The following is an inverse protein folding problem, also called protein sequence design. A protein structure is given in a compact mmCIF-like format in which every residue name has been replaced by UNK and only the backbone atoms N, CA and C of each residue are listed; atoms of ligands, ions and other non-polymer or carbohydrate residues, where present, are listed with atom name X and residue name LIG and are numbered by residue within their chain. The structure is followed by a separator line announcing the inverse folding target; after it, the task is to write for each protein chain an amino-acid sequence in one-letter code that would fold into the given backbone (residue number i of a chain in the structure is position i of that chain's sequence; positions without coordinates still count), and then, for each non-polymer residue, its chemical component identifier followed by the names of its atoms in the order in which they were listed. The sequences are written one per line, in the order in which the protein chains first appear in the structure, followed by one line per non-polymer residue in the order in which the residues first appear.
data_IF_054446872806
#
_entry.id   IF_054446872806
#
_cell.length_a   1.000
_cell.length_b   1.000
_cell.length_c   1.000
_cell.angle_alpha   90.00
_cell.angle_beta   90.00
_cell.angle_gamma   90.00
#
_symmetry.space_group_name_H-M   'P 1'
#
loop_
_entity.id
_entity.type
_entity.pdbx_description
1 polymer ?
#
# COMPACT_ATOMS: atom_id res chain seq x y z
N UNK A 1 1.88 5.03 -4.44
CA UNK A 1 2.04 5.02 -5.38
C UNK A 1 1.83 4.31 -6.57
N UNK A 2 2.01 4.63 -8.20
CA UNK A 2 1.69 3.91 -9.38
C UNK A 2 3.18 3.60 -9.80
N UNK A 3 3.64 2.24 -9.66
CA UNK A 3 5.15 1.49 -10.02
C UNK A 3 5.59 1.95 -11.21
N UNK A 4 6.78 2.63 -11.30
CA UNK A 4 7.21 2.94 -12.57
C UNK A 4 7.59 2.12 -13.15
N UNK A 5 8.26 1.24 -13.17
CA UNK A 5 8.92 -0.26 -13.69
C UNK A 5 8.53 -1.43 -13.17
N UNK A 6 8.66 -2.47 -13.78
CA UNK A 6 8.17 -3.98 -14.01
C UNK A 6 9.70 -4.42 -12.77
N UNK A 7 10.67 -3.58 -12.24
CA UNK A 7 11.81 -4.51 -11.26
C UNK A 7 11.42 -5.02 -9.61
N UNK A 8 10.56 -4.29 -9.44
CA UNK A 8 10.08 -4.92 -7.63
C UNK A 8 9.19 -6.25 -7.91
N UNK A 9 9.98 -6.98 -6.82
CA UNK A 9 9.09 -7.83 -6.18
C UNK A 9 8.35 -8.14 -5.11
N UNK A 10 7.23 -8.36 -5.13
CA UNK A 10 6.29 -8.85 -4.06
C UNK A 10 6.58 -9.20 -2.66
N UNK A 11 6.94 -8.36 -1.27
CA UNK A 11 7.61 -8.72 -0.33
C UNK A 11 6.59 -9.71 0.39
N UNK A 12 5.16 -9.94 0.16
CA UNK A 12 4.13 -11.04 0.87
C UNK A 12 4.45 -12.29 0.22
N UNK A 13 4.62 -13.18 1.10
CA UNK A 13 5.16 -14.47 1.70
C UNK A 13 5.02 -15.45 0.27
N UNK A 14 3.66 -15.77 -0.12
CA UNK A 14 3.09 -16.12 -1.23
C UNK A 14 3.50 -16.11 -2.38
N UNK A 15 3.22 -14.40 -3.05
CA UNK A 15 3.86 -13.47 -4.00
C UNK A 15 5.43 -13.62 -3.96
N UNK A 16 6.12 -13.68 -2.96
CA UNK A 16 7.59 -14.06 -2.78
C UNK A 16 8.45 -15.15 -3.40
N UNK A 17 7.51 -16.14 -2.60
CA UNK A 17 7.95 -17.56 -3.27
C UNK A 17 7.66 -17.52 -4.93
N UNK A 18 6.59 -17.36 -5.08
CA UNK A 18 6.36 -17.20 -6.85
C UNK A 18 7.21 -16.49 -7.70
N UNK A 19 8.12 -15.50 -7.29
CA UNK A 19 9.27 -14.48 -7.63
C UNK A 19 7.99 -13.15 -8.42
N UNK A 20 6.95 -12.83 -7.94
CA UNK A 20 5.95 -12.36 -8.63
C UNK A 20 6.47 -10.98 -8.78
N UNK A 21 6.58 -10.31 -9.62
CA UNK A 21 6.86 -8.75 -9.81
C UNK A 21 5.32 -7.73 -10.02
N UNK A 22 5.69 -6.17 -9.62
CA UNK A 22 4.43 -5.81 -9.21
C UNK A 22 4.85 -4.98 -10.77
N UNK A 23 3.67 -4.62 -11.80
CA UNK A 23 4.07 -4.10 -13.21
C UNK A 23 4.32 -2.59 -13.14
N UNK A 24 4.50 -2.17 -14.06
CA UNK A 24 4.20 -0.90 -14.51
C UNK A 24 3.23 -0.31 -14.25
N UNK A 25 2.55 0.61 -13.77
CA UNK A 25 1.23 0.96 -13.58
C UNK A 25 0.48 0.80 -12.29
N UNK A 26 0.89 -0.54 -12.12
CA UNK A 26 0.16 -1.19 -10.82
C UNK A 26 0.13 -0.45 -9.31
N UNK A 27 -0.71 -0.27 -8.85
CA UNK A 27 -0.74 0.06 -7.14
C UNK A 27 0.02 -0.95 -6.15
N UNK A 28 1.06 -0.52 -5.53
CA UNK A 28 1.80 -0.73 -4.85
C UNK A 28 2.00 0.01 -3.62
N UNK A 29 2.65 -0.58 -2.17
CA UNK A 29 2.38 -0.26 -0.83
C UNK A 29 3.99 -0.35 -0.98
N UNK A 30 5.03 1.04 -0.61
CA UNK A 30 6.42 0.79 0.13
C UNK A 30 6.00 1.10 1.82
N UNK A 31 6.93 0.08 1.82
CA UNK A 31 7.85 0.14 3.69
C UNK A 31 8.76 0.42 3.75
N UNK A 32 9.53 1.44 4.18
CA UNK A 32 11.05 1.56 4.22
C UNK A 32 11.41 0.76 5.52
N UNK A 33 12.58 -0.39 5.45
CA UNK A 33 13.01 -1.34 6.58
C UNK A 33 14.57 -1.37 6.51
N UNK A 34 14.67 -0.54 7.48
CA UNK A 34 16.29 -0.38 7.79
C UNK A 34 16.61 -1.82 8.88
N UNK A 35 17.61 -1.97 8.59
CA UNK A 35 18.39 -3.28 9.03
C UNK A 35 20.10 -3.02 9.25
N UNK A 36 20.17 -2.96 10.49
CA UNK A 36 21.61 -2.26 10.47
C UNK A 36 21.77 -0.98 10.12
N UNK A 37 23.04 -0.87 9.09
CA UNK A 37 23.33 0.96 8.72
C UNK A 37 22.67 1.02 7.82
N UNK A 38 21.83 0.15 7.06
CA UNK A 38 21.29 0.39 6.25
C UNK A 38 19.72 0.35 5.59
N UNK A 39 18.94 1.55 5.10
CA UNK A 39 17.42 1.73 5.07
C UNK A 39 17.47 0.84 3.28
N UNK A 40 15.92 0.40 2.63
CA UNK A 40 16.08 -0.17 2.03
C UNK A 40 14.32 0.23 1.61
N UNK A 41 13.55 -0.03 0.47
CA UNK A 41 12.49 -0.03 0.55
C UNK A 41 12.11 -1.24 0.13
N UNK A 42 10.72 -2.04 0.86
CA UNK A 42 10.21 -3.05 0.67
C UNK A 42 9.12 -2.78 0.12
N UNK A 43 8.50 -3.51 -1.32
CA UNK A 43 7.05 -3.70 -2.10
C UNK A 43 6.20 -4.39 -1.40
N UNK A 44 4.72 -3.99 -1.48
CA UNK A 44 4.03 -5.60 -1.92
C UNK A 44 3.00 -4.69 -2.93
N UNK A 45 2.45 -5.84 -3.67
CA UNK A 45 1.42 -5.69 -4.35
C UNK A 45 -0.08 -4.80 -3.48
N UNK A 46 -0.86 -3.95 -4.05
CA UNK A 46 -1.73 -3.52 -3.40
C UNK A 46 -2.63 -4.87 -2.20
N UNK A 47 -3.23 -5.61 -3.31
CA UNK A 47 -3.86 -6.53 -3.15
C UNK A 47 -3.53 -7.84 -1.71
N UNK A 48 -1.68 -7.26 -1.75
CA UNK A 48 -1.06 -7.92 -0.72
C UNK A 48 -0.75 -7.00 0.73
N UNK A 49 -1.30 -6.25 0.34
CA UNK A 49 -1.38 -5.30 1.85
C UNK A 49 -1.93 -5.55 3.31
N UNK A 50 -1.74 -6.33 3.74
CA UNK A 50 -2.34 -6.47 5.37
C UNK A 50 -3.47 -5.46 5.90
N UNK A 51 -4.39 -6.26 6.74
CA UNK A 51 -4.93 -5.12 7.65
C UNK A 51 -4.47 -4.41 8.46
N UNK A 52 -3.55 -4.92 9.07
CA UNK A 52 -2.42 -4.29 9.91
C UNK A 52 -1.36 -3.34 9.86
N UNK A 53 -1.08 -3.55 7.84
CA UNK A 53 -0.49 -2.35 7.47
C UNK A 53 -1.07 -1.19 7.29
N UNK A 54 -2.24 -1.95 7.18
CA UNK A 54 -3.42 -0.22 6.81
C UNK A 54 -3.61 0.48 8.41
N UNK A 55 -3.88 -0.63 9.31
CA UNK A 55 -4.12 0.28 10.91
C UNK A 55 -2.85 0.52 10.91
N UNK A 56 -1.69 0.56 10.62
CA UNK A 56 -0.53 0.86 10.95
C UNK A 56 -0.26 2.75 9.91
N UNK A 57 -0.74 2.63 8.42
CA UNK A 57 -0.86 3.86 8.04
C UNK A 57 -1.96 4.81 8.65
N UNK A 58 -3.43 4.37 9.07
CA UNK A 58 -4.00 4.98 9.67
C UNK A 58 -3.44 5.93 10.91
N UNK A 59 -2.84 5.29 11.42
CA UNK A 59 -1.95 5.44 13.09
C UNK A 59 -1.11 6.53 12.97
N UNK A 60 -0.08 6.37 11.84
CA UNK A 60 0.51 7.24 11.23
C UNK A 60 0.30 8.75 10.72
N UNK A 61 -0.61 8.47 9.49
CA UNK A 61 -1.35 9.78 8.93
C UNK A 61 -2.19 10.58 10.41
N UNK A 62 -2.68 10.01 10.94
CA UNK A 62 -3.53 10.24 12.34
C UNK A 62 -5.05 10.95 11.66
N UNK A 63 -5.42 11.90 12.73
CA UNK A 63 -6.84 12.30 11.86
C UNK A 63 -6.94 13.93 12.34
N UNK A 64 -7.47 15.06 12.04
CA UNK A 64 -7.12 16.35 12.24
C UNK A 64 -8.31 16.54 13.19
N UNK A 65 -8.44 18.20 13.63
CA UNK A 65 -9.46 17.89 14.48
C UNK A 65 -10.98 18.17 13.86
N UNK A 66 -11.11 18.19 12.72
CA UNK A 66 -12.13 17.79 11.85
C UNK A 66 -12.40 16.71 11.98
N UNK A 67 -11.67 15.51 12.16
CA UNK A 67 -11.83 14.04 12.24
C UNK A 67 -11.26 13.49 11.16
N UNK A 68 -11.03 14.35 9.96
CA UNK A 68 -10.77 13.40 8.81
C UNK A 68 -9.34 12.88 9.05
N UNK A 69 -8.86 12.03 7.84
CA UNK A 69 -7.30 11.72 8.41
C UNK A 69 -6.71 12.74 7.31
N UNK A 70 -5.22 12.73 7.98
CA UNK A 70 -4.12 14.34 7.33
C UNK A 70 -3.69 13.10 6.13
N UNK A 71 -4.23 13.33 5.11
CA UNK A 71 -4.04 12.56 3.48
C UNK A 71 -2.80 13.30 2.93
N UNK A 72 -2.25 14.34 2.77
CA UNK A 72 -1.03 15.02 2.75
C UNK A 72 0.50 14.20 3.50
N UNK A 73 0.30 13.61 4.82
CA UNK A 73 1.24 13.19 5.51
C UNK A 73 0.98 11.85 4.58
N UNK A 74 0.64 11.02 3.97
CA UNK A 74 0.48 9.88 2.96
C UNK A 74 1.84 10.18 2.12
N UNK A 75 2.77 9.23 2.36
CA UNK A 75 3.95 9.41 1.24
C UNK A 75 3.90 8.65 0.01
N UNK A 76 4.19 9.85 -1.10
CA UNK A 76 3.27 9.43 -2.18
C UNK A 76 1.52 9.83 -2.54
N UNK A 77 1.10 10.21 -1.80
CA UNK A 77 -0.18 11.25 -1.87
C UNK A 77 -0.22 12.19 -2.82
N UNK A 78 0.15 13.02 -3.15
CA UNK A 78 0.49 14.37 -4.49
C UNK A 78 0.61 13.52 -5.78
N UNK A 79 1.76 12.61 -6.05
CA UNK A 79 1.32 12.19 -7.12
C UNK A 79 0.01 11.08 -7.68
N UNK A 80 -0.67 10.87 -6.70
CA UNK A 80 -2.14 10.46 -7.40
C UNK A 80 -3.39 11.59 -7.27
N UNK A 81 -2.82 12.86 -7.46
CA UNK A 81 -3.64 13.99 -7.82
C UNK A 81 -4.05 13.56 -9.14
N UNK A 82 -3.90 13.32 -9.72
CA UNK A 82 -3.96 13.17 -11.42
C UNK A 82 -4.58 11.76 -11.78
N UNK A 83 -5.57 10.57 -10.55
CA UNK A 83 -5.93 10.04 -10.39
C UNK A 83 -7.08 9.40 -9.30
N UNK A 84 -8.28 9.95 -9.64
CA UNK A 84 -8.84 10.02 -8.97
C UNK A 84 -10.26 8.68 -8.39
N UNK A 85 -9.86 8.28 -9.24
CA UNK A 85 -10.08 6.79 -8.76
C UNK A 85 -9.11 6.11 -7.97
N UNK A 86 -8.45 6.62 -8.30
CA UNK A 86 -6.90 5.51 -6.83
C UNK A 86 -6.85 6.11 -5.93
N UNK A 87 -7.08 7.76 -5.69
CA UNK A 87 -7.30 8.33 -4.90
C UNK A 87 -8.88 7.57 -3.67
N UNK A 88 -9.79 7.73 -4.60
CA UNK A 88 -11.23 7.37 -4.09
C UNK A 88 -10.87 5.82 -3.26
N UNK A 89 -10.36 5.01 -3.87
CA UNK A 89 -9.62 3.44 -3.35
C UNK A 89 -8.83 3.81 -2.28
N UNK A 90 -7.65 4.74 -2.36
CA UNK A 90 -7.05 4.52 -1.18
C UNK A 90 -7.76 5.02 0.26
N UNK A 91 -8.38 6.25 0.10
CA UNK A 91 -9.56 7.13 1.11
C UNK A 91 -10.08 5.84 1.60
N UNK A 92 -10.99 4.82 0.94
CA UNK A 92 -12.11 4.09 1.40
C UNK A 92 -11.69 2.70 2.14
N UNK A 93 -9.89 2.31 1.27
CA UNK A 93 -9.19 1.02 2.27
C UNK A 93 -8.73 1.92 3.59
N UNK A 94 -8.41 2.83 3.67
CA UNK A 94 -7.74 3.71 4.82
C UNK A 94 -8.61 4.16 5.56
N UNK A 95 -10.25 4.17 5.59
CA UNK A 95 -11.30 4.32 6.12
C UNK A 95 -11.86 3.19 7.17
N UNK A 96 -11.62 2.25 5.76
CA UNK A 96 -12.46 0.42 6.02
C UNK A 96 -11.63 -0.14 7.27
N UNK A 97 -9.67 0.24 7.04
CA UNK A 97 -9.02 -0.40 8.00
C UNK A 97 -8.14 -1.76 7.01
N UNK A 98 -9.17 -2.24 5.89
CA UNK A 98 -8.42 -3.15 5.14
C UNK A 98 -8.96 -3.04 3.63
N UNK A 99 -7.96 -4.02 2.91
CA UNK A 99 -8.18 -3.98 1.53
C UNK A 99 -9.26 -4.17 1.16
N UNK A 100 -9.96 -3.68 -0.33
CA UNK A 100 -11.11 -4.13 -0.92
C UNK A 100 -11.13 -5.32 -1.23
N UNK A 101 -12.27 -6.54 -1.00
CA UNK A 101 -12.40 -7.70 -1.73
C UNK A 101 -12.03 -8.41 -2.96
N UNK A 102 -12.65 -7.41 -3.82
CA UNK A 102 -11.75 -7.12 -4.91
C UNK A 102 -10.55 -7.49 -5.63
N UNK A 103 -9.66 -6.69 -4.55
CA UNK A 103 -8.67 -6.54 -4.69
C UNK A 103 -7.44 -7.18 -4.10
N UNK A 104 -8.11 -8.27 -3.23
CA UNK A 104 -7.58 -8.37 -2.07
C UNK A 104 -6.69 -9.95 -2.87
N UNK A 105 -5.71 -10.37 -3.08
CA UNK A 105 -4.77 -11.21 -3.10
C UNK A 105 -4.30 -12.99 -2.36
N UNK A 106 -4.96 -12.38 -1.43
CA UNK A 106 -4.91 -13.30 -0.12
C UNK A 106 -6.07 -14.91 -0.35
N UNK A 107 -5.33 -16.00 -0.64
CA UNK A 107 -6.21 -16.97 -0.59
C UNK A 107 -7.46 -17.32 0.24
N UNK A 108 -9.22 -17.04 -0.11
CA UNK A 108 -9.70 -17.57 0.77
C UNK A 108 -9.90 -19.05 1.01
N UNK A 109 -9.32 -19.35 2.03
CA UNK A 109 -9.83 -20.60 2.97
C UNK A 109 -10.78 -20.83 3.21
N UNK A 110 -11.75 -20.90 2.49
CA UNK A 110 -13.04 -21.51 2.71
C UNK A 110 -12.78 -23.41 3.06
#
# INVERSE_FOLDING_TARGET
ELAPSNRAGCKDAVCKKAGEKIKKGEMRLGVWVEFQDRGSWTWRHWGCVSGEQVTNMQSKIGKGSDGEYQWDMLDGWEELEDHPDIIAKVQRVIKQGHIDPEDFNGVSVY
#
